data_IF_076947961266
#
_entry.id   IF_076947961266
#
_cell.length_a   1.000
_cell.length_b   1.000
_cell.length_c   1.000
_cell.angle_alpha   90.00
_cell.angle_beta   90.00
_cell.angle_gamma   90.00
#
_symmetry.space_group_name_H-M   'P 1'
#
loop_
_entity.id
_entity.type
_entity.pdbx_description
1 polymer ?
#
# COMPACT_ATOMS: atom_id res chain seq x y z
N UNK A 1 -0.71 23.78 38.06
CA UNK A 1 -1.73 23.70 37.13
C UNK A 1 -0.50 23.70 35.50
N UNK A 2 0.54 24.76 35.87
CA UNK A 2 1.36 24.41 34.33
C UNK A 2 2.10 23.06 34.09
N UNK A 3 2.35 22.54 35.41
CA UNK A 3 2.78 21.65 35.55
C UNK A 3 1.69 20.55 34.92
N UNK A 4 0.59 20.26 35.08
CA UNK A 4 0.04 19.31 34.92
C UNK A 4 -0.16 19.60 33.72
N UNK A 5 -0.84 21.01 32.96
CA UNK A 5 -0.65 20.90 31.56
C UNK A 5 0.97 20.12 30.41
N UNK A 6 1.58 20.15 31.02
CA UNK A 6 2.78 20.01 30.32
C UNK A 6 2.84 18.51 30.55
N UNK A 7 2.16 17.55 31.75
CA UNK A 7 2.56 16.55 31.78
C UNK A 7 1.44 15.76 30.43
N UNK A 8 0.17 16.70 30.66
CA UNK A 8 -0.87 15.76 29.47
C UNK A 8 -0.40 16.01 28.20
N UNK A 9 0.29 17.03 27.86
CA UNK A 9 0.92 17.36 26.79
C UNK A 9 1.95 16.10 26.20
N UNK A 10 2.57 15.89 27.46
CA UNK A 10 3.70 14.76 27.03
C UNK A 10 3.16 13.37 26.87
N UNK A 11 1.64 13.35 27.85
CA UNK A 11 1.13 11.98 27.49
C UNK A 11 0.52 11.94 25.76
N UNK A 12 0.12 13.15 25.56
CA UNK A 12 -0.30 13.11 24.61
C UNK A 12 0.15 13.05 23.49
N UNK A 13 1.87 13.55 23.16
CA UNK A 13 2.92 13.55 22.20
C UNK A 13 2.95 11.90 22.77
N UNK A 14 3.67 11.09 23.72
CA UNK A 14 3.62 10.19 23.72
C UNK A 14 2.49 8.79 22.97
N UNK A 15 1.17 9.24 23.19
CA UNK A 15 0.24 8.02 22.17
C UNK A 15 0.51 8.99 20.77
N UNK A 16 0.69 9.86 20.32
CA UNK A 16 0.94 10.39 19.37
C UNK A 16 1.64 9.70 18.55
N UNK A 17 2.89 9.82 18.82
CA UNK A 17 3.99 8.97 18.49
C UNK A 17 3.74 7.13 18.27
N UNK A 18 3.18 6.66 19.51
CA UNK A 18 3.11 5.72 18.95
C UNK A 18 2.08 4.93 17.64
N UNK A 19 1.19 5.77 17.98
CA UNK A 19 0.55 5.64 16.76
C UNK A 19 1.01 6.26 15.27
N UNK A 20 2.06 7.05 15.19
CA UNK A 20 2.56 7.24 13.86
C UNK A 20 3.37 5.97 13.93
N UNK A 21 4.14 5.19 14.92
CA UNK A 21 5.17 4.15 14.86
C UNK A 21 3.91 2.97 14.35
N UNK A 22 2.95 2.72 14.84
CA UNK A 22 2.00 1.87 14.17
C UNK A 22 1.25 2.03 12.76
N UNK A 23 1.38 3.25 12.31
CA UNK A 23 1.31 3.43 11.28
C UNK A 23 2.20 3.19 10.33
N UNK A 24 3.53 3.56 11.04
CA UNK A 24 4.26 3.44 9.82
C UNK A 24 4.91 1.59 9.14
N UNK A 25 4.46 0.79 10.36
CA UNK A 25 4.09 -0.02 10.17
C UNK A 25 3.51 -0.69 9.14
N UNK A 26 2.24 0.25 9.27
CA UNK A 26 1.01 -0.75 8.15
C UNK A 26 1.62 -0.24 7.29
N UNK A 27 1.77 1.08 6.70
CA UNK A 27 2.33 1.42 5.62
C UNK A 27 3.53 0.31 4.85
N UNK A 28 4.17 -0.03 5.81
CA UNK A 28 5.30 -0.69 5.39
C UNK A 28 4.88 -1.98 5.07
N UNK A 29 3.88 -2.33 5.58
CA UNK A 29 3.28 -3.84 5.35
C UNK A 29 2.47 -3.75 3.78
N UNK A 30 1.89 -2.78 3.72
CA UNK A 30 0.75 -2.54 2.38
C UNK A 30 1.82 -1.74 1.41
N UNK A 31 3.01 -1.75 1.65
CA UNK A 31 3.56 -1.31 0.29
C UNK A 31 4.68 -2.49 0.17
N UNK A 32 4.87 -3.31 0.64
CA UNK A 32 5.35 -4.65 0.74
C UNK A 32 4.00 -5.76 -0.15
N UNK A 33 2.73 -5.48 -0.01
CA UNK A 33 1.57 -6.21 -0.78
C UNK A 33 1.63 -5.99 -2.06
N UNK A 34 1.84 -4.30 -2.18
CA UNK A 34 1.88 -3.82 -3.32
C UNK A 34 2.73 -4.09 -4.28
N UNK A 35 4.03 -4.05 -3.99
CA UNK A 35 5.21 -4.54 -4.66
C UNK A 35 5.06 -6.08 -4.56
N UNK A 36 4.64 -7.05 -3.90
CA UNK A 36 4.32 -8.08 -4.58
C UNK A 36 3.15 -8.44 -5.50
N UNK A 37 1.72 -8.15 -5.35
CA UNK A 37 1.42 -7.58 -6.31
C UNK A 37 1.12 -7.39 -7.58
N UNK A 38 2.21 -5.81 -7.73
CA UNK A 38 2.61 -5.48 -8.72
C UNK A 38 3.66 -6.57 -9.53
N UNK A 39 4.25 -7.47 -9.24
CA UNK A 39 5.18 -8.33 -9.55
C UNK A 39 4.09 -9.22 -10.18
N UNK A 40 3.30 -10.16 -9.66
CA UNK A 40 2.36 -10.93 -9.91
C UNK A 40 2.15 -10.54 -11.25
N UNK A 41 1.00 -9.08 -11.09
CA UNK A 41 0.42 -8.90 -12.24
C UNK A 41 1.54 -8.63 -13.65
N UNK A 42 2.54 -8.25 -13.66
CA UNK A 42 3.41 -8.54 -14.34
C UNK A 42 3.66 -9.67 -14.93
N UNK A 43 3.92 -10.52 -13.83
CA UNK A 43 3.97 -12.15 -14.68
C UNK A 43 3.07 -12.52 -15.26
N UNK A 44 1.98 -12.55 -14.57
CA UNK A 44 0.58 -12.55 -15.33
C UNK A 44 0.63 -12.01 -16.98
N UNK A 45 0.70 -10.77 -17.00
CA UNK A 45 0.66 -10.03 -18.32
C UNK A 45 1.72 -10.50 -19.09
N UNK A 46 3.05 -10.98 -19.22
CA UNK A 46 3.98 -11.87 -19.35
C UNK A 46 3.55 -13.14 -19.96
N UNK A 47 2.62 -13.80 -19.04
CA UNK A 47 2.21 -15.31 -20.05
C UNK A 47 1.14 -15.00 -20.57
N UNK A 48 0.43 -13.60 -20.53
CA UNK A 48 -0.83 -13.29 -21.75
C UNK A 48 0.01 -12.92 -23.11
N UNK A 49 0.93 -12.03 -23.02
CA UNK A 49 1.70 -12.04 -24.06
C UNK A 49 2.24 -13.52 -25.17
N UNK A 50 2.66 -14.02 -24.13
CA UNK A 50 3.18 -15.34 -24.22
C UNK A 50 2.44 -16.48 -24.46
N UNK A 51 1.18 -15.95 -24.39
CA UNK A 51 0.08 -17.22 -25.30
C UNK A 51 -0.58 -16.40 -26.18
N UNK A 52 -0.38 -14.98 -26.81
CA UNK A 52 -0.85 -14.63 -27.83
C UNK A 52 -1.76 -13.42 -27.44
N UNK A 53 -1.98 -12.93 -26.33
CA UNK A 53 -2.57 -11.90 -25.49
C UNK A 53 -3.61 -12.04 -25.71
N UNK A 54 -4.22 -13.18 -25.40
CA UNK A 54 -5.94 -13.31 -24.93
C UNK A 54 -6.53 -12.97 -24.01
N UNK A 55 -6.00 -12.00 -23.08
CA UNK A 55 -6.70 -11.15 -22.21
C UNK A 55 -6.31 -9.77 -22.34
N UNK A 56 -7.13 -8.85 -22.33
CA UNK A 56 -6.90 -7.40 -21.88
C UNK A 56 -7.24 -6.90 -20.77
N UNK A 57 -6.93 -6.52 -19.65
CA UNK A 57 -7.00 -6.12 -18.87
C UNK A 57 -7.82 -4.54 -18.83
N UNK A 58 -8.26 -3.77 -18.05
CA UNK A 58 -8.79 -2.76 -18.33
C UNK A 58 -9.77 -2.83 -19.03
N UNK A 59 -9.95 -2.28 -19.96
CA UNK A 59 -11.14 -2.03 -21.27
C UNK A 59 -11.25 -1.93 -21.77
N UNK A 60 -10.11 -1.90 -22.82
CA UNK A 60 -10.01 -2.05 -23.53
C UNK A 60 -10.02 -2.89 -24.56
N UNK A 61 -10.46 -3.12 -25.20
CA UNK A 61 -10.37 -4.10 -26.19
C UNK A 61 -10.44 -3.69 -27.39
N UNK A 62 -9.59 -4.26 -27.62
CA UNK A 62 -9.86 -3.78 -28.97
C UNK A 62 -10.25 -4.10 -29.88
N UNK A 63 -10.86 -4.20 -30.32
CA UNK A 63 -11.57 -4.10 -31.13
C UNK A 63 -11.77 -4.77 -32.30
N UNK A 64 -11.15 -4.83 -32.51
CA UNK A 64 -11.28 -5.44 -33.77
C UNK A 64 -11.36 -6.61 -33.59
N UNK A 65 -11.22 -7.17 -33.25
CA UNK A 65 -11.12 -8.05 -33.67
C UNK A 65 -12.08 -8.31 -33.73
#
# INVERSE_FOLDING_TARGET
MEEARIIAAEERIAELLRSVDDLSTVVARQAETIDRLERRVALLMEREADLGGGIVLGDERPPHW
#
